data_IF_498390313406
#
_entry.id   IF_498390313406
#
_cell.length_a   1.000
_cell.length_b   1.000
_cell.length_c   1.000
_cell.angle_alpha   90.00
_cell.angle_beta   90.00
_cell.angle_gamma   90.00
#
_symmetry.space_group_name_H-M   'P 1'
#
loop_
_entity.id
_entity.type
_entity.pdbx_description
1 polymer ?
#
# COMPACT_ATOMS: atom_id res chain seq x y z
N UNK A 1 22.02 3.36 -11.09
CA UNK A 1 20.93 2.47 -12.48
C UNK A 1 19.82 1.52 -11.44
N UNK A 2 18.78 2.47 -10.96
CA UNK A 2 18.05 1.58 -9.74
C UNK A 2 17.03 0.87 -10.63
N UNK A 3 17.28 -0.53 -10.33
CA UNK A 3 16.53 -1.59 -10.79
C UNK A 3 15.12 -1.66 -10.22
N UNK A 4 14.18 -0.62 -10.60
CA UNK A 4 12.79 -1.25 -10.03
C UNK A 4 12.37 -2.82 -10.12
N UNK A 5 12.56 -3.28 -9.08
CA UNK A 5 11.78 -4.61 -8.79
C UNK A 5 10.24 -4.94 -9.28
N UNK A 6 10.03 -4.89 -10.23
CA UNK A 6 8.22 -5.02 -10.38
C UNK A 6 7.79 -6.45 -9.81
N UNK A 7 6.86 -6.13 -8.89
CA UNK A 7 6.49 -7.02 -8.31
C UNK A 7 4.91 -7.24 -9.02
N UNK A 8 4.10 -8.31 -9.30
CA UNK A 8 3.02 -8.44 -10.46
C UNK A 8 2.09 -8.23 -9.23
N UNK A 9 2.11 -8.00 -7.56
CA UNK A 9 1.04 -7.83 -7.14
C UNK A 9 1.06 -6.46 -6.79
N UNK A 10 1.63 -5.39 -7.28
CA UNK A 10 1.06 -4.10 -7.45
C UNK A 10 0.03 -3.74 -8.58
N UNK A 11 -0.45 -4.06 -9.47
CA UNK A 11 -1.22 -4.26 -10.07
C UNK A 11 -2.77 -4.81 -9.29
N UNK A 12 -2.55 -5.55 -8.37
CA UNK A 12 -3.71 -5.73 -7.60
C UNK A 12 -4.08 -4.74 -6.01
N UNK A 13 -3.18 -3.46 -6.27
CA UNK A 13 -3.04 -2.78 -4.86
C UNK A 13 -3.78 -1.55 -5.46
N UNK A 14 -5.27 -1.72 -4.93
CA UNK A 14 -6.21 -0.32 -5.35
C UNK A 14 -6.08 0.37 -4.21
N UNK A 15 -6.62 1.76 -4.77
CA UNK A 15 -6.51 3.11 -3.67
C UNK A 15 -7.19 2.61 -2.42
N UNK A 16 -8.09 1.15 -2.38
CA UNK A 16 -8.81 0.92 -0.77
C UNK A 16 -7.92 0.65 0.02
N UNK A 17 -7.14 -0.79 -0.76
CA UNK A 17 -6.09 -1.44 -0.20
C UNK A 17 -4.87 -0.42 0.12
N UNK A 18 -4.49 0.63 -0.37
CA UNK A 18 -3.26 1.06 -0.15
C UNK A 18 -3.51 2.32 0.87
N UNK A 19 -4.53 2.83 1.07
CA UNK A 19 -4.88 3.16 2.32
C UNK A 19 -5.11 2.01 3.34
N UNK A 20 -5.59 0.96 3.17
CA UNK A 20 -5.61 -0.03 4.65
C UNK A 20 -3.67 -0.30 5.08
N UNK A 21 -2.91 -0.48 3.91
CA UNK A 21 -1.74 -0.87 3.97
C UNK A 21 -1.01 0.71 4.61
N UNK A 22 -1.44 1.46 4.17
CA UNK A 22 -0.52 2.77 5.07
C UNK A 22 -0.81 2.58 6.33
N UNK A 23 -2.64 2.50 6.92
CA UNK A 23 -2.74 2.48 8.18
C UNK A 23 -2.38 1.45 8.83
N UNK A 24 -1.72 -0.07 8.30
CA UNK A 24 -1.25 -0.83 9.06
C UNK A 24 0.30 -0.25 9.28
N UNK A 25 0.89 0.15 8.42
CA UNK A 25 2.29 0.42 8.44
C UNK A 25 2.57 1.52 9.15
N UNK A 26 1.38 1.86 9.91
CA UNK A 26 1.30 2.73 10.91
C UNK A 26 1.03 2.38 12.73
N UNK A 27 0.93 0.96 12.52
CA UNK A 27 0.60 0.09 13.50
C UNK A 27 -0.92 0.09 13.79
N UNK A 28 -1.99 0.25 13.50
CA UNK A 28 -3.25 0.26 13.39
C UNK A 28 -3.22 -1.06 13.29
N UNK A 29 -4.73 -1.89 14.48
CA UNK A 29 -5.19 -2.79 14.49
C UNK A 29 -6.15 -3.08 13.11
N UNK A 30 -6.64 -3.79 12.59
CA UNK A 30 -7.48 -4.01 12.14
C UNK A 30 -9.48 -3.20 12.23
N UNK A 31 -9.76 -3.23 13.48
CA UNK A 31 -10.47 -2.43 13.71
C UNK A 31 -10.26 -1.01 13.64
N UNK A 32 -9.28 -0.38 14.11
CA UNK A 32 -8.95 0.88 14.18
C UNK A 32 -9.14 1.26 12.82
N UNK A 33 -7.85 0.53 11.97
CA UNK A 33 -7.99 0.64 10.67
C UNK A 33 -9.35 1.15 9.57
N UNK A 34 -10.56 0.05 10.33
CA UNK A 34 -11.89 -0.04 9.82
C UNK A 34 -12.39 1.57 10.45
N UNK A 35 -12.75 1.88 11.21
CA UNK A 35 -12.59 3.75 11.76
C UNK A 35 -12.03 4.68 11.03
N UNK A 36 -10.56 4.73 10.85
CA UNK A 36 -9.90 5.52 10.24
C UNK A 36 -10.16 5.60 9.01
N UNK A 37 -10.80 4.73 8.29
CA UNK A 37 -10.62 4.48 6.77
C UNK A 37 -12.28 5.08 6.45
N UNK A 38 -12.92 5.23 7.68
CA UNK A 38 -14.42 4.52 6.98
C UNK A 38 -15.08 3.75 6.51
N UNK A 39 -14.03 2.67 6.64
CA UNK A 39 -15.07 1.50 6.45
C UNK A 39 -15.61 0.49 7.72
N UNK A 40 -16.06 -0.76 7.22
CA UNK A 40 -16.85 -2.00 7.92
C UNK A 40 -16.11 -2.36 8.58
N UNK A 41 -15.95 -3.09 9.87
CA UNK A 41 -14.76 -3.82 10.34
C UNK A 41 -14.46 -5.25 9.02
N UNK A 42 -15.80 -5.76 8.80
CA UNK A 42 -16.39 -7.15 7.82
C UNK A 42 -15.09 -6.58 6.32
N UNK A 43 -15.74 -5.50 5.97
CA UNK A 43 -14.73 -4.82 4.47
C UNK A 43 -13.32 -4.36 5.16
N UNK A 44 -13.15 -4.40 6.26
CA UNK A 44 -11.71 -4.17 6.48
C UNK A 44 -10.98 -5.53 6.06
N UNK A 45 -11.62 -6.72 7.18
CA UNK A 45 -11.19 -7.71 7.34
C UNK A 45 -10.63 -8.68 5.67
N UNK A 46 -11.86 -8.24 4.82
CA UNK A 46 -11.81 -9.02 4.37
C UNK A 46 -10.99 -8.71 3.30
N UNK A 47 -10.57 -7.22 3.16
CA UNK A 47 -9.50 -6.32 2.69
C UNK A 47 -8.08 -6.76 3.14
N UNK A 48 -7.88 -7.09 4.38
CA UNK A 48 -6.74 -7.73 5.11
C UNK A 48 -6.15 -9.04 4.48
N UNK A 49 -7.30 -9.82 4.50
CA UNK A 49 -7.43 -10.81 3.57
C UNK A 49 -6.87 -11.44 2.16
N UNK A 50 -7.42 -10.60 1.52
CA UNK A 50 -6.96 -10.28 -0.16
C UNK A 50 -5.49 -9.93 -0.31
N UNK A 51 -5.14 -8.81 0.59
CA UNK A 51 -3.30 -8.10 1.41
C UNK A 51 -2.77 -9.26 1.67
N UNK A 52 -3.30 -10.49 2.27
CA UNK A 52 -2.32 -11.40 3.08
C UNK A 52 -1.99 -12.46 1.04
N UNK A 53 -3.34 -12.55 0.55
CA UNK A 53 -2.27 -13.33 -0.98
C UNK A 53 -1.89 -13.01 -2.09
N UNK A 54 -1.58 -11.10 -1.57
CA UNK A 54 -0.68 -9.76 -2.39
C UNK A 54 0.58 -10.09 -2.46
N UNK A 55 0.88 -10.35 -1.02
CA UNK A 55 2.25 -9.83 0.23
C UNK A 55 2.69 -11.10 0.26
N UNK A 56 1.70 -12.10 0.51
CA UNK A 56 1.94 -13.26 0.97
C UNK A 56 2.80 -13.46 2.57
N UNK A 57 2.06 -12.32 3.12
CA UNK A 57 1.93 -12.21 4.42
C UNK A 57 0.88 -13.19 5.38
N UNK A 58 1.67 -13.44 6.45
CA UNK A 58 -0.02 -14.17 7.68
C UNK A 58 -0.56 -13.37 8.41
N UNK A 59 -0.21 -12.43 8.95
CA UNK A 59 -0.82 -11.68 9.90
C UNK A 59 -0.24 -9.87 9.11
N UNK A 60 -1.30 -9.26 10.18
CA UNK A 60 -1.88 -7.76 9.51
C UNK A 60 -0.44 -6.95 9.99
N UNK A 61 0.30 -7.22 10.80
CA UNK A 61 1.52 -6.35 11.41
C UNK A 61 2.82 -6.63 10.23
N UNK A 62 2.78 -7.72 9.68
CA UNK A 62 3.49 -7.84 8.57
C UNK A 62 3.40 -7.51 7.47
N UNK A 63 1.68 -7.51 7.10
CA UNK A 63 1.33 -6.74 5.72
C UNK A 63 1.96 -5.34 5.91
N UNK A 64 2.02 -4.65 7.25
CA UNK A 64 2.17 -3.04 7.85
C UNK A 64 3.73 -2.68 7.26
N UNK A 65 4.86 -3.65 7.76
CA UNK A 65 6.12 -3.82 7.72
C UNK A 65 6.36 -4.25 6.03
N UNK A 66 5.54 -5.07 5.58
CA UNK A 66 6.19 -5.68 3.88
C UNK A 66 5.59 -3.91 3.07
N UNK A 67 4.45 -3.41 3.78
CA UNK A 67 4.00 -1.73 3.20
C UNK A 67 5.41 -0.87 3.32
N UNK A 68 5.82 -0.42 4.25
CA UNK A 68 7.02 0.58 4.73
C UNK A 68 8.03 -0.49 3.47
N UNK A 69 8.58 -1.60 3.45
CA UNK A 69 9.44 -1.67 2.39
C UNK A 69 9.04 -1.51 1.00
N UNK A 70 8.17 -1.85 0.49
CA UNK A 70 8.00 -1.63 -0.35
C UNK A 70 7.04 -0.09 -1.33
N UNK A 71 6.77 0.47 -0.29
CA UNK A 71 5.56 1.82 -0.57
C UNK A 71 6.35 2.64 -1.82
N UNK A 72 7.81 2.73 -1.69
CA UNK A 72 8.21 3.65 -2.32
C UNK A 72 8.33 3.06 -3.91
N UNK A 73 8.70 1.92 -4.01
CA UNK A 73 8.56 0.94 -5.47
C UNK A 73 7.29 1.12 -5.96
N UNK A 74 6.37 0.63 -4.90
CA UNK A 74 5.22 1.15 -5.78
C UNK A 74 4.26 2.21 -6.22
N UNK A 75 5.12 3.48 -5.62
CA UNK A 75 4.49 4.73 -6.04
C UNK A 75 5.07 5.16 -7.70
N UNK A 76 7.00 4.59 -7.51
CA UNK A 76 8.13 4.66 -8.39
C UNK A 76 6.62 4.27 -9.92
N UNK A 77 6.57 3.20 -9.82
CA UNK A 77 5.54 2.07 -10.34
C UNK A 77 4.49 2.52 -10.98
N UNK A 78 3.63 3.08 -10.05
CA UNK A 78 2.57 3.99 -10.68
C UNK A 78 3.01 5.22 -11.28
N UNK A 79 4.00 5.83 -11.28
CA UNK A 79 4.32 6.59 -11.89
C UNK A 79 4.89 6.43 -13.12
N UNK A 80 5.92 5.36 -13.18
CA UNK A 80 6.19 4.73 -14.60
C UNK A 80 4.53 4.19 -15.05
N UNK A 81 3.43 3.76 -14.55
CA UNK A 81 2.45 3.53 -15.19
C UNK A 81 1.64 4.80 -16.12
N UNK A 82 2.10 6.22 -15.61
CA UNK A 82 1.13 7.35 -15.97
C UNK A 82 2.06 7.90 -16.53
N UNK A 83 3.68 7.44 -17.17
CA UNK A 83 4.42 7.82 -18.20
C UNK A 83 5.09 9.09 -17.53
N UNK A 84 5.22 9.20 -15.94
CA UNK A 84 6.15 9.69 -15.80
C UNK A 84 7.72 9.23 -15.68
N UNK A 85 8.80 9.64 -16.22
CA UNK A 85 9.79 9.04 -16.00
C UNK A 85 10.40 9.10 -14.32
N UNK A 86 11.46 8.61 -13.87
CA UNK A 86 12.35 8.79 -13.08
C UNK A 86 12.92 10.21 -12.67
N UNK A 87 13.11 10.82 -13.91
CA UNK A 87 13.92 12.41 -13.17
C UNK A 87 13.03 13.82 -13.40
N UNK A 88 11.29 13.06 -13.40
CA UNK A 88 9.74 14.27 -12.78
C UNK A 88 10.56 13.70 -11.35
N UNK A 89 11.08 14.39 -10.67
CA UNK A 89 10.84 14.21 -9.00
C UNK A 89 9.70 15.14 -8.50
N UNK A 90 8.27 14.37 -8.70
CA UNK A 90 7.48 14.65 -8.41
C UNK A 90 7.39 15.62 -6.66
N UNK A 91 8.02 16.10 -6.57
CA UNK A 91 7.74 16.98 -4.71
C UNK A 91 6.18 17.09 -4.29
N UNK A 92 5.63 15.95 -4.26
CA UNK A 92 4.38 15.91 -3.75
C UNK A 92 4.48 16.98 -2.27
N UNK A 93 4.00 17.96 -2.69
CA UNK A 93 4.13 18.69 -1.12
C UNK A 93 2.45 18.31 -0.48
N UNK A 94 2.72 17.66 0.31
CA UNK A 94 1.38 17.75 1.57
C UNK A 94 1.10 18.99 1.75
N UNK A 95 0.21 19.45 1.28
CA UNK A 95 -0.72 21.01 2.03
C UNK A 95 -1.20 20.47 2.98
N UNK A 96 -1.11 20.32 3.89
CA UNK A 96 -1.57 20.80 5.46
C UNK A 96 -2.45 21.91 5.84
#
# INVERSE_FOLDING_TARGET
MTMVEYDPGYERLTPARVRVLALLARNYSVAQVAEAAGYTYGGTRSCVDDLKEITGCEIAGEIGRWWQDHAASWHQWCGQQAGLLPDDAVTVRIVG
#
